data_IF_148469059640
#
_entry.id   IF_148469059640
#
_cell.length_a   1.000
_cell.length_b   1.000
_cell.length_c   1.000
_cell.angle_alpha   90.00
_cell.angle_beta   90.00
_cell.angle_gamma   90.00
#
_symmetry.space_group_name_H-M   'P 1'
#
loop_
_entity.id
_entity.type
_entity.pdbx_description
1 polymer ?
#
# COMPACT_ATOMS: atom_id res chain seq x y z
N UNK A 1 14.47 -13.60 17.70
CA UNK A 1 13.71 -15.02 16.89
C UNK A 1 12.91 -16.15 17.55
N UNK A 2 13.13 -16.41 18.74
CA UNK A 2 11.95 -17.28 19.90
C UNK A 2 10.61 -17.07 19.48
N UNK A 3 10.64 -15.55 19.49
CA UNK A 3 9.15 -15.03 19.45
C UNK A 3 8.46 -14.71 17.66
N UNK A 4 9.17 -15.09 16.77
CA UNK A 4 9.56 -15.16 15.52
C UNK A 4 8.88 -16.51 15.62
N UNK A 5 9.38 -17.69 16.14
CA UNK A 5 9.19 -18.94 15.76
C UNK A 5 7.58 -19.10 16.48
N UNK A 6 7.28 -18.93 18.09
CA UNK A 6 6.09 -18.92 18.28
C UNK A 6 4.93 -18.25 17.61
N UNK A 7 5.01 -17.08 16.75
CA UNK A 7 4.26 -17.13 16.19
C UNK A 7 3.81 -17.25 14.59
N UNK A 8 4.79 -17.77 13.97
CA UNK A 8 4.86 -18.30 13.20
C UNK A 8 3.95 -19.72 12.97
N UNK A 9 4.22 -20.74 14.20
CA UNK A 9 3.71 -21.91 14.99
C UNK A 9 2.10 -21.67 15.20
N UNK A 10 2.14 -20.56 16.19
CA UNK A 10 0.26 -20.29 16.28
C UNK A 10 -0.27 -19.99 14.44
N UNK A 11 0.65 -19.36 13.82
CA UNK A 11 -0.55 -18.62 12.78
C UNK A 11 -0.65 -19.99 11.73
N UNK A 12 0.22 -21.10 11.99
CA UNK A 12 0.13 -21.98 10.51
C UNK A 12 -0.28 -23.39 11.50
N UNK A 13 -0.39 -22.70 12.73
CA UNK A 13 -0.98 -24.08 13.90
C UNK A 13 -0.42 -25.56 13.10
N UNK A 14 1.31 -25.30 13.81
CA UNK A 14 2.26 -26.62 14.28
C UNK A 14 3.11 -26.09 15.33
N UNK A 15 3.75 -27.23 15.91
CA UNK A 15 4.40 -27.16 16.99
C UNK A 15 5.25 -26.01 16.87
N UNK A 16 6.25 -25.10 17.11
CA UNK A 16 7.09 -24.47 17.69
C UNK A 16 8.63 -25.31 17.02
N UNK A 17 8.62 -26.41 17.87
CA UNK A 17 10.02 -27.19 16.86
C UNK A 17 9.84 -27.20 15.82
N UNK A 18 8.86 -27.44 15.26
CA UNK A 18 8.88 -27.57 13.44
C UNK A 18 9.26 -26.51 12.79
N UNK A 19 8.52 -25.69 13.35
CA UNK A 19 9.33 -24.35 12.87
C UNK A 19 10.49 -24.00 13.24
N UNK A 20 11.42 -24.23 14.15
CA UNK A 20 12.80 -24.36 14.58
C UNK A 20 13.87 -25.38 13.77
N UNK A 21 13.01 -26.46 13.59
CA UNK A 21 13.67 -27.39 12.74
C UNK A 21 13.40 -27.13 11.15
N UNK A 22 12.78 -26.32 10.44
CA UNK A 22 12.42 -25.91 9.05
C UNK A 22 13.16 -24.57 9.12
N UNK A 23 13.42 -23.62 9.76
CA UNK A 23 13.81 -22.18 9.70
C UNK A 23 16.04 -23.17 9.66
N UNK A 24 16.11 -23.94 10.60
CA UNK A 24 17.11 -24.17 10.44
C UNK A 24 18.23 -25.04 9.08
N UNK A 25 16.64 -25.86 8.35
CA UNK A 25 17.25 -26.35 7.31
C UNK A 25 17.28 -25.11 6.06
N UNK A 26 16.35 -23.74 6.39
CA UNK A 26 16.14 -23.06 5.23
C UNK A 26 17.35 -22.39 5.69
N UNK A 27 18.11 -22.05 6.79
CA UNK A 27 19.51 -20.99 7.19
C UNK A 27 20.46 -21.36 6.45
N UNK A 28 20.46 -22.65 6.45
CA UNK A 28 21.31 -24.21 5.80
C UNK A 28 21.77 -23.79 4.28
N UNK A 29 20.33 -23.21 3.82
CA UNK A 29 19.82 -23.09 2.21
C UNK A 29 19.58 -23.54 1.78
N UNK A 30 18.84 -25.03 2.18
CA UNK A 30 17.78 -25.75 1.70
C UNK A 30 16.70 -25.13 1.26
N UNK A 31 16.10 -25.73 -0.07
CA UNK A 31 14.96 -25.00 -0.71
C UNK A 31 13.63 -25.35 -0.11
N UNK A 32 12.49 -25.18 0.29
CA UNK A 32 10.88 -25.96 0.21
C UNK A 32 10.77 -27.52 -0.52
N UNK A 33 10.96 -27.19 -1.64
CA UNK A 33 11.23 -28.70 -2.40
C UNK A 33 11.68 -29.41 -2.16
N UNK A 34 12.83 -29.33 -1.48
CA UNK A 34 14.36 -30.31 -1.12
C UNK A 34 13.67 -30.48 0.50
N UNK A 35 13.48 -29.42 1.70
CA UNK A 35 12.76 -30.09 2.51
C UNK A 35 11.68 -31.03 2.67
N UNK A 36 10.24 -30.40 2.50
CA UNK A 36 9.35 -31.16 2.04
C UNK A 36 9.40 -32.53 1.34
N UNK A 37 10.40 -33.47 0.44
CA UNK A 37 10.13 -34.30 0.06
C UNK A 37 11.79 -35.22 1.00
N UNK A 38 12.82 -34.47 0.99
CA UNK A 38 13.42 -35.53 2.13
C UNK A 38 14.19 -35.22 3.71
N UNK A 39 13.45 -34.06 4.16
CA UNK A 39 13.93 -33.84 5.37
C UNK A 39 12.49 -33.65 6.29
N UNK A 40 11.52 -34.73 6.03
CA UNK A 40 9.94 -34.73 6.37
C UNK A 40 10.22 -34.85 7.74
N UNK A 41 10.85 -36.31 8.35
CA UNK A 41 11.51 -36.63 9.64
C UNK A 41 11.92 -35.51 10.41
N UNK A 42 12.44 -34.44 10.08
CA UNK A 42 12.93 -33.64 10.45
C UNK A 42 12.37 -32.71 11.02
N UNK A 43 11.51 -32.15 9.94
CA UNK A 43 10.63 -31.07 10.57
C UNK A 43 8.88 -31.75 10.88
N UNK A 44 9.04 -33.07 11.10
CA UNK A 44 8.15 -33.63 11.98
C UNK A 44 7.05 -33.73 10.86
N UNK A 45 6.86 -33.58 9.94
CA UNK A 45 5.99 -33.67 8.81
C UNK A 45 5.65 -32.82 7.96
N UNK A 46 6.41 -31.40 8.01
CA UNK A 46 5.63 -30.52 7.56
C UNK A 46 5.63 -30.49 6.31
N UNK A 47 4.24 -30.19 5.69
CA UNK A 47 3.93 -30.37 4.04
C UNK A 47 4.93 -29.49 3.08
N UNK A 48 4.23 -29.44 2.01
CA UNK A 48 4.86 -28.16 0.99
C UNK A 48 3.92 -26.43 1.15
N UNK A 49 3.00 -27.09 1.49
CA UNK A 49 2.19 -25.28 1.68
C UNK A 49 2.62 -24.87 2.99
N UNK A 50 2.91 -25.46 4.08
CA UNK A 50 2.80 -24.79 5.28
C UNK A 50 4.45 -24.58 5.13
N UNK A 51 5.45 -25.09 4.91
CA UNK A 51 6.79 -24.74 4.46
C UNK A 51 7.11 -23.31 3.78
N UNK A 52 6.09 -23.27 2.61
CA UNK A 52 6.55 -21.70 1.53
C UNK A 52 5.68 -20.76 2.81
N UNK A 53 4.17 -21.21 3.03
CA UNK A 53 3.93 -20.26 4.07
C UNK A 53 4.94 -20.16 5.42
N UNK A 54 5.62 -20.77 5.75
CA UNK A 54 6.70 -20.85 7.17
C UNK A 54 8.20 -19.59 6.17
N UNK A 55 8.55 -19.93 5.18
CA UNK A 55 9.23 -19.54 4.24
C UNK A 55 9.42 -17.60 4.41
N UNK A 56 7.50 -17.73 3.69
CA UNK A 56 7.10 -16.11 3.31
C UNK A 56 6.95 -15.33 4.90
N UNK A 57 6.49 -15.72 5.53
CA UNK A 57 5.96 -15.42 6.69
C UNK A 57 7.52 -15.07 7.55
N UNK A 58 8.59 -16.12 7.42
CA UNK A 58 9.96 -16.06 8.24
C UNK A 58 10.59 -14.55 7.77
N UNK A 59 10.48 -14.81 6.39
CA UNK A 59 11.20 -13.30 5.73
C UNK A 59 10.51 -12.08 6.02
N UNK A 60 9.26 -11.66 6.02
CA UNK A 60 8.55 -10.70 6.76
C UNK A 60 8.98 -10.34 8.05
N UNK A 61 8.70 -11.20 8.81
CA UNK A 61 8.88 -11.39 10.35
C UNK A 61 10.43 -10.83 10.71
N UNK A 62 11.64 -11.37 10.22
CA UNK A 62 12.72 -11.15 9.97
C UNK A 62 12.68 -9.45 9.71
N UNK A 63 12.34 -9.15 8.43
CA UNK A 63 12.29 -8.00 8.16
C UNK A 63 12.07 -6.77 8.73
N UNK A 64 10.98 -6.89 9.59
CA UNK A 64 10.03 -5.98 10.24
C UNK A 64 10.89 -6.00 11.82
N UNK A 65 11.40 -7.12 12.26
CA UNK A 65 12.82 -7.06 13.19
C UNK A 65 13.44 -6.17 12.82
N UNK A 66 14.43 -6.60 11.62
CA UNK A 66 15.68 -5.55 11.15
C UNK A 66 15.36 -3.87 11.06
N UNK A 67 13.91 -3.29 10.87
CA UNK A 67 13.34 -2.69 10.32
C UNK A 67 12.86 -1.59 11.85
N UNK A 68 12.54 -2.66 12.89
CA UNK A 68 12.31 -2.09 13.90
C UNK A 68 13.57 -1.82 14.74
N UNK A 69 14.64 -2.51 14.68
CA UNK A 69 16.02 -2.22 15.24
C UNK A 69 16.44 -1.13 14.64
N UNK A 70 16.26 -0.62 13.37
CA UNK A 70 16.96 0.35 12.61
C UNK A 70 16.18 1.47 13.25
N UNK A 71 15.11 1.59 13.37
CA UNK A 71 14.13 2.80 13.72
C UNK A 71 13.94 2.96 15.37
N UNK A 72 14.29 1.95 16.05
CA UNK A 72 14.58 2.13 17.44
C UNK A 72 15.97 3.20 17.69
N UNK A 73 17.12 2.81 16.79
CA UNK A 73 18.31 3.13 16.84
C UNK A 73 18.28 4.27 16.21
N UNK A 74 17.61 4.93 14.91
CA UNK A 74 17.43 6.25 14.58
C UNK A 74 16.97 7.25 15.56
N UNK A 75 15.70 6.77 16.21
CA UNK A 75 14.99 7.68 17.54
C UNK A 75 16.04 7.84 18.58
N UNK A 76 16.94 6.95 18.97
CA UNK A 76 17.76 6.88 19.83
C UNK A 76 18.97 7.88 19.79
N UNK A 77 19.02 7.79 17.92
CA UNK A 77 20.53 8.70 17.73
C UNK A 77 19.91 10.24 17.62
N UNK A 78 18.61 10.36 17.61
CA UNK A 78 17.67 11.71 17.56
C UNK A 78 17.56 12.19 19.58
N UNK A 79 18.01 11.73 20.30
CA UNK A 79 17.66 11.35 22.18
C UNK A 79 16.08 11.76 21.65
N UNK A 80 15.23 11.35 21.51
CA UNK A 80 14.05 11.48 20.92
C UNK A 80 13.06 10.03 21.54
N UNK A 81 13.70 9.34 22.12
CA UNK A 81 13.40 7.87 22.29
C UNK A 81 12.88 7.70 23.78
N UNK A 82 11.33 7.83 23.88
CA UNK A 82 10.76 7.83 25.40
C UNK A 82 10.49 6.07 25.69
N UNK A 83 10.28 5.80 27.00
CA UNK A 83 9.76 4.29 27.39
C UNK A 83 8.98 3.92 26.65
N UNK A 84 7.83 5.06 26.89
CA UNK A 84 6.41 4.58 26.29
C UNK A 84 6.76 4.33 24.55
N UNK A 85 7.22 5.82 24.00
CA UNK A 85 7.45 5.34 22.30
C UNK A 85 8.23 3.83 22.14
N UNK A 86 9.35 3.41 22.82
CA UNK A 86 9.76 2.38 22.73
C UNK A 86 9.20 0.75 22.86
N UNK A 87 7.90 1.29 23.86
CA UNK A 87 6.76 0.13 23.94
C UNK A 87 5.95 0.01 23.22
N UNK A 88 5.61 1.05 22.47
CA UNK A 88 4.81 1.33 21.38
C UNK A 88 5.43 0.63 20.30
N UNK A 89 6.34 0.79 19.74
CA UNK A 89 7.60 0.45 18.60
C UNK A 89 7.67 -1.26 18.81
N UNK A 90 8.08 -2.16 20.06
CA UNK A 90 8.09 -3.07 20.30
C UNK A 90 6.51 -3.80 19.97
N UNK A 91 5.89 -3.14 20.20
CA UNK A 91 4.63 -3.86 20.22
C UNK A 91 3.78 -3.58 18.92
N UNK A 92 4.30 -3.16 18.07
CA UNK A 92 4.13 -3.19 16.61
C UNK A 92 3.82 -4.16 16.35
N UNK A 93 2.49 -4.61 15.21
CA UNK A 93 2.60 -5.94 15.13
C UNK A 93 2.42 -6.00 13.11
N UNK A 94 2.42 -4.86 12.73
CA UNK A 94 2.64 -5.04 11.00
C UNK A 94 4.07 -3.72 11.29
N UNK A 95 4.43 -3.69 9.83
CA UNK A 95 5.18 -2.75 9.15
C UNK A 95 4.59 -1.47 9.41
N UNK A 96 3.11 -1.58 8.81
CA UNK A 96 2.73 -0.18 8.49
C UNK A 96 2.49 0.59 9.43
N UNK A 97 1.58 0.11 10.82
CA UNK A 97 2.30 0.41 12.23
C UNK A 97 3.62 1.01 13.00
N UNK A 98 4.53 0.18 12.50
CA UNK A 98 5.75 0.47 12.72
C UNK A 98 6.52 1.79 12.06
N UNK A 99 6.03 1.81 10.72
CA UNK A 99 5.96 3.25 9.95
C UNK A 99 5.90 4.39 10.28
N UNK A 100 4.05 4.48 10.84
CA UNK A 100 3.48 5.44 10.95
C UNK A 100 4.10 5.49 12.44
N UNK A 101 4.37 4.73 13.25
CA UNK A 101 4.79 5.48 14.61
C UNK A 101 6.27 5.70 13.86
N UNK A 102 6.98 6.01 13.37
CA UNK A 102 8.61 6.23 12.94
C UNK A 102 8.26 7.47 12.03
N UNK A 103 7.37 7.70 11.49
CA UNK A 103 7.04 9.44 10.69
C UNK A 103 7.35 10.51 11.16
N UNK A 104 7.45 10.91 12.59
CA UNK A 104 7.42 11.82 13.31
C UNK A 104 8.55 11.73 13.27
N UNK A 105 9.85 11.17 13.44
CA UNK A 105 11.29 11.04 13.29
C UNK A 105 11.71 10.58 12.36
N UNK A 106 11.31 10.21 11.35
CA UNK A 106 11.78 10.56 9.91
C UNK A 106 12.46 10.97 9.73
N UNK A 107 14.00 11.07 9.14
CA UNK A 107 14.76 12.25 8.51
C UNK A 107 14.04 12.58 7.42
N UNK A 108 13.44 14.04 7.09
CA UNK A 108 12.57 14.49 6.12
C UNK A 108 13.96 15.58 5.22
N UNK A 109 13.86 15.69 3.81
CA UNK A 109 13.74 17.06 3.16
C UNK A 109 13.41 18.30 4.44
N UNK A 110 13.86 19.35 4.45
CA UNK A 110 14.03 20.59 4.77
C UNK A 110 11.62 21.17 4.30
N UNK A 111 11.30 20.52 5.12
CA UNK A 111 9.58 20.47 5.22
C UNK A 111 9.08 22.42 5.57
N UNK A 112 8.07 22.85 5.03
CA UNK A 112 7.52 24.32 5.34
C UNK A 112 7.42 23.76 7.04
N UNK A 113 6.78 22.90 7.19
CA UNK A 113 6.93 22.96 9.16
C UNK A 113 8.24 23.20 9.37
N UNK A 114 9.24 22.23 8.97
CA UNK A 114 10.36 22.56 9.74
C UNK A 114 11.17 24.72 9.60
N UNK A 115 10.70 24.68 8.09
CA UNK A 115 10.85 25.79 7.98
C UNK A 115 9.99 27.16 8.80
N UNK A 116 8.79 26.68 9.38
CA UNK A 116 8.22 27.37 10.40
C UNK A 116 8.70 27.23 11.96
N UNK A 117 9.39 26.30 12.13
CA UNK A 117 9.96 25.89 13.29
C UNK A 117 11.30 26.79 13.70
N UNK A 118 11.67 26.83 12.49
CA UNK A 118 13.27 27.68 12.43
C UNK A 118 12.72 29.16 12.75
N UNK A 119 11.41 29.36 12.13
CA UNK A 119 11.28 30.91 12.15
C UNK A 119 10.96 31.30 13.71
N UNK A 120 10.65 29.94 14.56
CA UNK A 120 10.33 30.55 15.81
C UNK A 120 8.34 30.49 15.68
N UNK A 121 8.14 29.60 14.88
CA UNK A 121 6.30 29.79 15.13
C UNK A 121 5.43 28.79 15.55
N UNK A 122 6.36 28.27 16.31
CA UNK A 122 6.03 26.31 16.90
C UNK A 122 5.03 26.87 18.42
N UNK A 123 5.76 28.01 19.56
CA UNK A 123 4.87 28.57 20.08
C UNK A 123 3.74 29.27 20.23
N UNK A 124 3.38 29.91 18.55
CA UNK A 124 2.65 30.31 18.04
C UNK A 124 1.40 29.25 17.65
N UNK A 125 1.54 28.27 17.33
CA UNK A 125 0.83 27.08 16.33
C UNK A 125 0.18 26.56 18.26
N UNK A 126 0.96 26.17 19.00
CA UNK A 126 0.70 25.49 20.26
C UNK A 126 -0.06 26.11 21.15
N UNK A 127 -0.03 27.80 21.00
CA UNK A 127 -0.70 28.62 21.97
C UNK A 127 -2.69 28.85 21.11
N UNK A 128 -2.64 28.70 19.96
CA UNK A 128 -3.94 28.74 19.11
C UNK A 128 -4.53 27.28 19.57
N UNK A 129 -3.17 26.16 19.44
CA UNK A 129 -4.33 25.25 19.66
C UNK A 129 -4.90 25.06 20.82
N UNK A 130 -3.88 25.39 22.33
CA UNK A 130 -4.11 25.11 23.61
C UNK A 130 -5.04 26.24 24.03
N UNK A 131 -5.70 27.47 23.18
CA UNK A 131 -6.22 28.11 23.58
C UNK A 131 -7.36 29.19 22.42
N UNK A 132 -8.51 28.17 22.05
CA UNK A 132 -8.78 28.97 20.81
C UNK A 132 -9.49 29.70 20.96
N UNK A 133 -9.72 30.90 22.20
CA UNK A 133 -10.37 32.25 22.70
C UNK A 133 -9.33 33.53 22.04
N UNK A 134 -7.43 32.76 21.77
CA UNK A 134 -6.91 34.21 21.20
C UNK A 134 -7.45 34.39 19.99
N UNK A 135 -6.84 35.49 19.74
CA UNK A 135 -7.26 36.13 18.14
C UNK A 135 -6.13 35.80 17.55
N UNK A 136 -5.80 35.05 16.31
CA UNK A 136 -4.56 34.69 15.63
C UNK A 136 -4.28 35.91 15.33
N UNK A 137 -5.15 36.85 14.51
CA UNK A 137 -4.45 38.19 14.47
C UNK A 137 -3.60 39.05 15.36
N UNK A 138 -4.24 39.34 16.17
CA UNK A 138 -3.28 39.42 17.72
C UNK A 138 -2.11 38.76 17.69
N UNK A 139 -1.85 37.56 18.27
CA UNK A 139 -1.47 36.69 18.58
C UNK A 139 -0.23 36.20 17.71
N UNK A 140 -0.27 36.92 16.36
CA UNK A 140 0.59 36.44 15.45
C UNK A 140 1.69 37.74 15.45
N UNK A 141 1.18 38.85 15.42
CA UNK A 141 1.95 39.93 15.75
C UNK A 141 3.02 39.74 16.31
N UNK A 142 3.15 38.68 17.35
CA UNK A 142 4.61 38.92 18.46
C UNK A 142 5.64 38.07 17.32
N UNK A 143 4.93 37.30 16.71
CA UNK A 143 6.05 36.74 15.85
C UNK A 143 6.94 37.16 14.75
N UNK A 144 6.76 37.93 14.40
CA UNK A 144 7.09 39.10 13.02
C UNK A 144 9.06 38.69 13.18
N UNK A 145 9.23 38.22 12.09
CA UNK A 145 11.12 37.95 12.23
C UNK A 145 10.93 38.24 10.48
N UNK A 146 11.82 39.31 10.52
CA UNK A 146 12.34 39.73 9.23
C UNK A 146 13.05 38.70 8.28
N UNK A 147 14.30 38.41 9.38
CA UNK A 147 15.50 37.15 8.71
C UNK A 147 14.51 35.63 8.30
N UNK A 148 13.61 35.47 8.71
CA UNK A 148 13.06 34.14 8.73
C UNK A 148 11.49 34.83 7.34
N UNK A 149 11.33 36.22 6.92
CA UNK A 149 10.52 36.34 6.08
C UNK A 149 9.06 36.01 6.34
N UNK A 150 8.97 36.43 8.16
CA UNK A 150 7.53 36.11 8.50
C UNK A 150 7.30 38.34 9.04
N UNK A 151 6.79 38.16 8.25
CA UNK A 151 6.66 39.87 7.82
C UNK A 151 4.83 40.48 8.16
N UNK A 152 4.50 39.30 7.87
CA UNK A 152 2.91 40.19 8.21
C UNK A 152 2.09 38.72 8.69
N UNK A 153 1.09 39.25 9.16
CA UNK A 153 -0.42 38.50 9.50
C UNK A 153 -0.36 36.59 8.87
N UNK A 154 -0.68 36.46 7.91
CA UNK A 154 -0.55 35.72 6.73
C UNK A 154 0.60 35.00 7.16
N UNK A 155 1.47 35.27 7.05
CA UNK A 155 3.08 34.70 6.80
C UNK A 155 3.30 33.95 8.59
N UNK A 156 2.91 34.60 9.48
CA UNK A 156 2.91 33.91 10.43
C UNK A 156 2.00 32.91 10.80
N UNK A 157 0.74 33.12 10.70
CA UNK A 157 -0.02 31.99 10.45
C UNK A 157 -0.27 30.75 9.65
N UNK A 158 0.26 31.29 8.37
CA UNK A 158 0.44 30.15 7.27
C UNK A 158 1.65 29.11 7.83
N UNK A 159 2.74 29.54 8.52
CA UNK A 159 4.06 28.95 9.25
C UNK A 159 3.26 27.97 10.51
N UNK A 160 2.75 28.83 10.98
CA UNK A 160 1.94 28.18 12.50
C UNK A 160 0.98 26.41 12.06
N UNK A 161 0.12 27.28 10.83
CA UNK A 161 -0.41 26.04 10.02
C UNK A 161 -0.17 25.12 9.50
N UNK A 162 1.47 25.29 8.59
CA UNK A 162 2.31 23.78 8.29
C UNK A 162 2.49 23.23 9.30
N UNK A 163 3.16 23.74 10.50
CA UNK A 163 3.43 23.23 11.87
C UNK A 163 1.89 21.90 12.29
N UNK A 164 0.99 22.59 12.32
CA UNK A 164 -0.23 21.74 13.14
C UNK A 164 -0.34 20.35 12.06
N UNK A 165 -0.55 21.36 10.71
CA UNK A 165 -0.84 19.97 9.84
C UNK A 165 0.45 19.29 9.49
N UNK A 166 1.28 19.15 9.51
CA UNK A 166 2.45 18.07 9.76
C UNK A 166 2.50 17.44 11.24
N UNK A 167 2.12 18.24 12.64
CA UNK A 167 1.77 17.23 13.56
C UNK A 167 0.60 16.36 13.30
N UNK A 168 -0.65 16.83 12.97
CA UNK A 168 -1.74 16.28 12.74
C UNK A 168 -1.67 14.87 11.70
N UNK A 169 -1.22 15.29 10.50
CA UNK A 169 -0.95 13.92 9.83
C UNK A 169 0.30 13.12 10.11
N UNK A 170 0.69 13.01 10.97
CA UNK A 170 2.15 12.23 11.74
C UNK A 170 1.86 11.31 12.46
N UNK A 171 0.20 11.91 13.56
CA UNK A 171 -0.30 10.92 14.13
C UNK A 171 -0.37 9.71 14.33
N UNK A 172 -0.32 8.69 15.27
CA UNK A 172 -0.29 6.99 14.31
C UNK A 172 -1.13 6.62 14.58
N UNK A 173 -2.09 7.19 15.75
CA UNK A 173 -3.34 6.62 16.53
C UNK A 173 -4.58 7.03 15.28
N UNK A 174 -3.98 8.20 15.24
CA UNK A 174 -4.98 9.23 14.01
C UNK A 174 -4.94 8.21 12.60
N UNK A 175 -3.67 8.32 12.18
CA UNK A 175 -3.29 8.07 10.86
C UNK A 175 -4.26 6.00 10.55
N UNK A 176 -4.30 5.16 11.89
CA UNK A 176 -4.77 3.87 12.15
C UNK A 176 -6.18 4.05 11.52
N UNK A 177 -6.54 5.01 12.60
CA UNK A 177 -8.22 4.95 13.05
C UNK A 177 -8.94 5.53 11.42
N UNK A 178 -8.02 6.18 10.77
CA UNK A 178 -8.58 6.54 9.52
C UNK A 178 -8.10 5.64 8.53
N UNK A 179 -6.84 4.78 8.27
CA UNK A 179 -7.14 3.93 7.52
C UNK A 179 -7.94 2.63 7.59
N UNK A 180 -9.15 2.36 8.80
CA UNK A 180 -9.31 1.31 9.07
C UNK A 180 -10.85 1.79 8.67
N UNK A 181 -10.81 2.81 8.61
CA UNK A 181 -12.50 4.07 8.33
C UNK A 181 -12.48 3.49 6.71
N UNK A 182 -11.60 4.60 6.52
CA UNK A 182 -11.41 4.16 4.85
C UNK A 182 -11.04 3.04 4.12
N UNK A 183 -10.20 1.95 5.03
CA UNK A 183 -10.86 0.45 4.21
C UNK A 183 -12.27 -0.50 4.35
N UNK A 184 -13.05 -0.24 5.19
CA UNK A 184 -14.38 -0.24 5.30
C UNK A 184 -15.15 0.51 4.45
N UNK A 185 -15.05 1.90 4.75
CA UNK A 185 -16.49 2.73 4.23
C UNK A 185 -15.91 3.46 3.24
N UNK A 186 -14.76 3.02 2.30
CA UNK A 186 -14.07 3.89 1.17
C UNK A 186 -14.54 3.25 -0.15
N UNK A 187 -14.34 3.62 -1.26
CA UNK A 187 -15.12 3.64 -2.38
C UNK A 187 -13.62 3.73 -3.57
N UNK A 188 -13.39 2.95 -4.72
CA UNK A 188 -12.22 3.43 -5.61
C UNK A 188 -13.12 3.79 -6.90
N UNK A 189 -13.21 4.61 -7.16
CA UNK A 189 -13.57 5.55 -8.53
C UNK A 189 -12.82 5.13 -9.24
N UNK A 190 -13.08 5.01 -10.95
CA UNK A 190 -12.16 5.07 -12.02
C UNK A 190 -12.98 5.86 -12.75
N UNK A 191 -12.33 6.85 -13.79
CA UNK A 191 -12.95 7.59 -14.53
C UNK A 191 -11.62 7.49 -16.02
N UNK A 192 -12.35 7.85 -17.04
CA UNK A 192 -11.25 7.92 -18.61
C UNK A 192 -10.94 9.30 -18.37
N UNK A 193 -9.97 8.77 -18.63
CA UNK A 193 -9.02 10.76 -18.77
C UNK A 193 -9.58 11.02 -20.69
N UNK A 194 -9.62 12.40 -20.43
CA UNK A 194 -10.67 13.28 -21.31
C UNK A 194 -9.59 13.15 -22.40
N UNK A 195 -10.00 12.40 -23.64
CA UNK A 195 -9.89 12.54 -24.78
C UNK A 195 -8.93 11.01 -25.46
N UNK A 196 -9.00 9.87 -24.27
CA UNK A 196 -8.67 8.87 -23.95
C UNK A 196 -9.86 7.70 -24.54
N UNK A 197 -11.05 7.65 -24.57
CA UNK A 197 -11.78 7.25 -24.62
C UNK A 197 -11.40 5.88 -26.00
N UNK A 198 -11.21 6.17 -27.07
CA UNK A 198 -10.84 5.54 -28.20
C UNK A 198 -9.52 4.61 -27.75
N UNK A 199 -8.21 5.28 -27.53
CA UNK A 199 -7.17 4.07 -27.38
C UNK A 199 -7.62 3.42 -26.00
N UNK A 200 -8.31 4.01 -25.12
CA UNK A 200 -8.50 2.93 -24.33
C UNK A 200 -10.20 1.93 -24.17
N UNK A 201 -10.63 1.77 -25.28
CA UNK A 201 -11.25 1.20 -25.21
C UNK A 201 -11.48 -0.75 -24.69
N UNK A 202 -10.46 -1.51 -24.49
CA UNK A 202 -10.17 -2.44 -23.60
C UNK A 202 -10.47 -2.17 -22.19
N UNK A 203 -10.68 -0.60 -21.67
CA UNK A 203 -11.40 -0.31 -20.39
C UNK A 203 -12.35 0.01 -20.49
N UNK A 204 -13.35 -0.19 -21.31
CA UNK A 204 -14.69 0.70 -21.14
C UNK A 204 -15.20 0.49 -19.88
N UNK A 205 -15.45 -0.75 -19.59
CA UNK A 205 -16.32 -0.53 -17.95
C UNK A 205 -15.77 -0.33 -17.31
N UNK A 206 -14.51 0.51 -17.55
CA UNK A 206 -14.18 1.37 -15.82
C UNK A 206 -14.34 2.99 -16.32
N UNK A 207 -14.44 3.26 -17.45
CA UNK A 207 -15.02 4.61 -17.84
C UNK A 207 -15.53 5.24 -16.64
N UNK A 208 -16.93 4.74 -16.10
CA UNK A 208 -17.21 5.37 -15.23
C UNK A 208 -17.77 4.54 -13.79
N UNK A 209 -16.82 3.98 -13.05
CA UNK A 209 -16.89 2.56 -12.17
C UNK A 209 -16.25 2.94 -11.26
N UNK A 210 -17.48 2.49 -9.86
CA UNK A 210 -17.50 3.37 -8.47
C UNK A 210 -17.70 1.50 -7.85
N UNK A 211 -16.71 1.43 -7.10
CA UNK A 211 -17.29 -0.06 -6.40
C UNK A 211 -16.34 0.53 -4.74
N UNK A 212 -16.96 -0.49 -3.73
CA UNK A 212 -16.55 -0.66 -2.74
C UNK A 212 -14.78 -1.03 -2.42
N UNK A 213 -13.83 -0.24 -1.81
CA UNK A 213 -12.80 -0.89 -1.57
C UNK A 213 -12.43 -2.02 -1.18
N UNK A 214 -12.93 -2.35 0.28
CA UNK A 214 -12.93 -3.72 0.86
C UNK A 214 -13.66 -4.80 0.13
N UNK A 215 -14.60 -4.87 -1.01
CA UNK A 215 -15.01 -5.69 -1.81
C UNK A 215 -14.76 -5.64 -2.86
N UNK A 216 -13.81 -4.98 -3.54
CA UNK A 216 -13.52 -5.04 -4.72
C UNK A 216 -12.32 -6.14 -5.62
N UNK A 217 -13.15 -7.23 -6.23
CA UNK A 217 -12.57 -8.57 -6.60
C UNK A 217 -10.71 -7.89 -7.68
N UNK A 218 -9.94 -8.88 -7.24
CA UNK A 218 -8.54 -8.71 -7.90
C UNK A 218 -8.62 -8.27 -9.28
N UNK A 219 -9.58 -9.18 -10.04
CA UNK A 219 -9.26 -9.02 -11.89
C UNK A 219 -9.75 -7.55 -12.12
N UNK A 220 -10.82 -6.86 -11.40
CA UNK A 220 -10.85 -5.56 -11.77
C UNK A 220 -10.09 -4.70 -11.00
N UNK A 221 -9.69 -4.88 -10.02
CA UNK A 221 -8.46 -4.22 -9.25
C UNK A 221 -7.13 -3.74 -10.32
N UNK A 222 -6.96 -5.13 -10.65
CA UNK A 222 -5.68 -5.22 -11.43
C UNK A 222 -6.01 -4.71 -13.30
N UNK A 223 -7.22 -4.48 -13.05
CA UNK A 223 -7.60 -3.99 -14.85
C UNK A 223 -7.49 -2.75 -14.29
N UNK A 224 -8.21 -1.77 -13.29
CA UNK A 224 -7.84 -0.26 -13.40
C UNK A 224 -6.45 -0.03 -12.77
N UNK A 225 -5.62 -0.75 -11.89
CA UNK A 225 -4.49 -0.05 -11.89
C UNK A 225 -4.02 -0.26 -13.58
N UNK A 226 -3.80 -0.88 -13.87
CA UNK A 226 -3.47 -1.57 -15.60
C UNK A 226 -3.44 -0.03 -16.26
N UNK A 227 -4.98 0.03 -16.27
CA UNK A 227 -5.88 1.34 -16.97
C UNK A 227 -5.43 2.79 -16.76
N UNK A 228 -5.03 2.91 -15.30
CA UNK A 228 -4.54 3.98 -14.79
C UNK A 228 -2.85 3.99 -15.25
N UNK A 229 -1.85 2.67 -15.08
CA UNK A 229 -0.62 2.97 -15.59
C UNK A 229 -0.46 3.52 -17.29
N UNK A 230 -1.07 2.96 -18.19
CA UNK A 230 -1.65 3.24 -19.97
C UNK A 230 -1.71 4.72 -19.31
N UNK A 231 -2.27 5.26 -18.44
CA UNK A 231 -2.55 6.73 -19.28
C UNK A 231 -3.93 6.91 -18.81
N UNK A 232 -4.89 5.51 -19.46
CA UNK A 232 -5.90 5.59 -19.75
C UNK A 232 -7.18 6.18 -18.99
N UNK A 233 -6.88 5.33 -17.64
CA UNK A 233 -7.75 5.63 -16.05
C UNK A 233 -7.27 6.88 -15.02
N UNK A 234 -7.86 7.66 -14.57
CA UNK A 234 -7.37 7.90 -13.25
C UNK A 234 -8.54 6.92 -12.09
N UNK A 235 -7.99 7.11 -11.01
CA UNK A 235 -8.57 6.11 -10.05
C UNK A 235 -7.85 7.15 -8.78
N UNK A 236 -9.11 7.66 -8.20
CA UNK A 236 -9.66 8.04 -6.53
C UNK A 236 -10.21 7.21 -5.63
N UNK A 237 -9.46 7.70 -4.12
CA UNK A 237 -10.31 6.97 -3.19
C UNK A 237 -11.65 7.49 -2.73
N UNK A 238 -12.68 7.48 -2.66
CA UNK A 238 -13.76 8.33 -2.79
C UNK A 238 -14.88 7.95 -1.71
N UNK A 239 -15.70 8.02 -0.94
CA UNK A 239 -17.23 7.56 -0.18
C UNK A 239 -17.93 7.17 -1.26
N UNK A 240 -19.08 6.71 -1.16
CA UNK A 240 -20.08 6.12 -1.01
C UNK A 240 -20.44 7.32 -2.29
N UNK A 241 -21.17 8.25 -1.38
CA UNK A 241 -21.93 9.06 -1.49
C UNK A 241 -20.66 10.36 -2.09
N UNK A 242 -21.29 11.41 -2.68
CA UNK A 242 -20.85 13.15 -3.06
C UNK A 242 -21.09 13.31 -1.66
N UNK A 243 -20.32 14.58 -1.23
CA UNK A 243 -20.36 15.19 -0.25
C UNK A 243 -21.15 16.89 -0.68
N UNK A 244 -22.49 16.90 0.06
CA UNK A 244 -22.87 18.06 -0.57
C UNK A 244 -22.07 19.63 -0.11
N UNK A 245 -22.27 20.39 -0.82
CA UNK A 245 -21.71 21.74 -1.05
C UNK A 245 -21.81 22.39 0.65
N UNK A 246 -20.57 22.50 1.30
CA UNK A 246 -20.19 23.01 2.39
C UNK A 246 -20.63 21.49 3.48
N UNK A 247 -20.96 20.30 3.36
CA UNK A 247 -20.65 19.00 4.16
C UNK A 247 -19.17 18.88 4.04
N UNK A 248 -18.89 18.60 5.26
CA UNK A 248 -16.93 18.15 5.91
C UNK A 248 -17.47 16.78 5.70
N UNK A 249 -15.81 16.48 5.41
CA UNK A 249 -15.52 14.86 5.05
C UNK A 249 -15.53 14.46 6.23
N UNK A 250 -16.26 13.13 6.20
CA UNK A 250 -15.69 12.58 7.52
C UNK A 250 -14.49 12.17 8.19
N UNK A 251 -13.44 12.34 7.35
CA UNK A 251 -11.86 12.51 7.64
C UNK A 251 -11.76 13.74 8.50
N UNK A 252 -12.22 14.75 8.15
CA UNK A 252 -11.92 16.01 8.52
C UNK A 252 -12.61 15.94 9.81
N UNK A 253 -13.50 15.16 10.23
CA UNK A 253 -14.52 15.03 11.15
C UNK A 253 -13.36 14.20 12.48
N UNK A 254 -13.01 13.29 11.93
CA UNK A 254 -11.89 12.54 12.86
C UNK A 254 -10.97 13.04 13.34
N UNK A 255 -10.19 14.15 12.25
CA UNK A 255 -9.01 14.83 12.69
C UNK A 255 -9.42 15.49 14.16
N UNK A 256 -10.57 16.59 13.34
CA UNK A 256 -11.44 17.70 14.92
C UNK A 256 -11.19 16.93 15.82
N UNK A 257 -12.06 15.77 15.73
CA UNK A 257 -12.58 15.04 17.09
C UNK A 257 -11.50 14.59 18.35
N UNK A 258 -10.21 14.07 17.18
CA UNK A 258 -9.00 13.53 17.58
C UNK A 258 -8.08 14.80 18.33
N UNK A 259 -8.03 15.89 17.93
CA UNK A 259 -7.48 16.87 18.57
C UNK A 259 -8.52 17.90 18.78
N UNK A 260 -9.86 17.70 19.40
CA UNK A 260 -10.70 17.99 20.50
C UNK A 260 -10.64 19.58 19.64
N UNK A 261 -10.81 19.81 18.42
CA UNK A 261 -11.16 21.42 18.09
C UNK A 261 -12.85 20.81 17.49
N UNK A 262 -13.55 22.04 18.01
CA UNK A 262 -14.53 22.42 18.33
C UNK A 262 -14.69 23.70 17.73
N UNK A 263 -15.74 24.03 17.05
CA UNK A 263 -16.44 24.93 16.31
C UNK A 263 -17.43 25.80 17.69
N UNK A 264 -16.89 26.86 18.49
CA UNK A 264 -17.89 27.16 19.85
C UNK A 264 -17.88 28.64 19.64
N UNK A 265 -17.92 29.69 18.09
CA UNK A 265 -17.86 30.42 17.96
C UNK A 265 -16.48 31.49 18.59
N UNK A 266 -15.04 30.76 18.53
CA UNK A 266 -14.27 31.55 19.27
C UNK A 266 -13.34 31.91 18.33
N UNK A 267 -12.31 33.31 18.47
CA UNK A 267 -11.71 33.56 17.68
C UNK A 267 -10.64 32.58 16.57
N UNK A 268 -10.38 31.95 17.11
CA UNK A 268 -9.34 30.71 16.31
C UNK A 268 -10.14 29.85 15.91
N UNK A 269 -11.46 29.58 16.06
CA UNK A 269 -11.69 28.15 15.76
C UNK A 269 -12.26 28.18 14.07
N UNK A 270 -12.18 29.09 13.41
CA UNK A 270 -12.22 28.76 11.92
C UNK A 270 -11.04 28.84 11.46
N UNK A 271 -9.89 29.77 12.20
CA UNK A 271 -8.67 28.69 11.64
C UNK A 271 -8.40 27.82 12.09
N UNK A 272 -8.48 27.07 13.32
CA UNK A 272 -8.55 25.50 13.16
C UNK A 272 -9.42 25.38 12.62
N UNK A 273 -10.30 25.18 12.48
CA UNK A 273 -11.11 24.58 11.00
C UNK A 273 -10.13 24.41 9.84
N UNK A 274 -9.48 25.01 9.24
CA UNK A 274 -9.44 25.66 8.01
C UNK A 274 -7.45 24.80 8.11
N UNK A 275 -6.75 24.54 9.01
CA UNK A 275 -5.91 23.79 9.51
C UNK A 275 -6.65 22.76 9.56
N UNK A 276 -6.81 21.73 10.16
CA UNK A 276 -8.26 20.46 9.94
C UNK A 276 -8.53 19.86 8.73
N UNK A 277 -8.89 20.73 7.81
CA UNK A 277 -9.40 20.90 6.48
C UNK A 277 -8.18 20.70 5.38
N UNK A 278 -7.10 21.26 5.29
CA UNK A 278 -5.94 21.25 4.76
C UNK A 278 -4.85 19.80 5.24
N UNK A 279 -4.97 19.93 6.51
CA UNK A 279 -4.84 18.18 7.08
C UNK A 279 -5.02 17.39 6.28
N UNK A 280 -6.43 16.99 6.12
CA UNK A 280 -7.38 16.33 5.55
C UNK A 280 -6.93 16.15 3.92
N UNK A 281 -7.02 17.42 3.24
CA UNK A 281 -6.93 17.25 1.57
C UNK A 281 -5.49 17.42 0.99
N UNK A 282 -4.46 17.95 2.01
CA UNK A 282 -3.25 18.10 1.79
C UNK A 282 -2.56 16.68 2.28
N UNK A 283 -2.49 16.24 2.88
CA UNK A 283 -1.47 15.44 3.24
C UNK A 283 -1.96 14.40 3.71
N UNK A 284 -3.43 13.72 4.48
CA UNK A 284 -4.22 12.54 4.77
C UNK A 284 -4.55 11.78 3.68
N UNK A 285 -4.82 12.65 2.85
CA UNK A 285 -6.13 12.54 1.63
C UNK A 285 -4.91 10.95 0.61
N UNK A 286 -4.05 11.63 0.04
CA UNK A 286 -2.85 11.47 -0.48
C UNK A 286 -2.37 10.01 -0.03
N UNK A 287 -1.67 10.07 1.22
CA UNK A 287 -1.25 8.99 1.94
C UNK A 287 -1.83 8.12 1.85
N UNK A 288 -3.56 8.57 2.41
CA UNK A 288 -4.43 7.23 3.07
C UNK A 288 -4.64 6.72 1.28
N UNK A 289 -4.91 7.04 0.68
CA UNK A 289 -5.10 6.62 -0.67
C UNK A 289 -3.78 6.26 -1.55
N UNK A 290 -2.67 6.45 -1.53
CA UNK A 290 -1.31 5.33 -1.70
C UNK A 290 -1.19 4.01 -1.14
N UNK A 291 -1.76 4.26 0.42
CA UNK A 291 -1.31 3.10 1.10
C UNK A 291 -2.38 1.97 1.02
N UNK A 292 -3.85 2.52 0.48
CA UNK A 292 -5.06 1.73 0.85
C UNK A 292 -4.97 0.78 -1.08
N UNK A 293 -4.46 1.77 -1.53
CA UNK A 293 -4.58 1.30 -3.22
C UNK A 293 -3.42 0.32 -3.53
N UNK A 294 -2.05 0.62 -2.47
CA UNK A 294 -1.04 -0.30 -2.49
C UNK A 294 -1.64 -1.75 -1.95
N UNK A 295 -2.04 -1.51 -0.62
CA UNK A 295 -2.34 -2.88 0.04
C UNK A 295 -3.66 -3.47 -1.04
N UNK A 296 -4.41 -2.89 -1.64
CA UNK A 296 -5.35 -3.54 -2.67
C UNK A 296 -4.52 -4.25 -3.76
N UNK A 297 -3.49 -3.53 -4.36
CA UNK A 297 -2.83 -4.12 -5.58
C UNK A 297 -2.25 -5.65 -4.80
N UNK A 298 -0.96 -5.27 -3.78
CA UNK A 298 -0.61 -6.33 -2.78
C UNK A 298 -1.77 -7.96 -3.18
N UNK A 299 -2.75 -7.73 -2.80
CA UNK A 299 -3.41 -8.57 -2.47
C UNK A 299 -4.32 -9.09 -4.12
N UNK A 300 -4.13 -7.69 -4.78
CA UNK A 300 -5.16 -8.52 -6.04
C UNK A 300 -3.92 -9.30 -6.58
N UNK A 301 -2.80 -9.08 -6.65
CA UNK A 301 -1.58 -10.10 -7.33
C UNK A 301 -1.16 -11.22 -7.02
N UNK A 302 -1.27 -11.11 -5.70
CA UNK A 302 -1.05 -12.65 -5.25
C UNK A 302 -2.63 -13.57 -4.91
N UNK A 303 -3.44 -12.86 -4.87
CA UNK A 303 -5.13 -13.40 -5.47
C UNK A 303 -4.85 -13.88 -7.38
N UNK A 304 -4.18 -13.02 -8.05
CA UNK A 304 -3.97 -13.57 -9.54
C UNK A 304 -2.68 -14.96 -9.64
N UNK A 305 -2.08 -14.47 -9.07
CA UNK A 305 -0.89 -15.89 -8.94
C UNK A 305 -1.67 -17.04 -8.41
N UNK A 306 -2.30 -17.33 -7.35
CA UNK A 306 -3.19 -18.07 -7.17
C UNK A 306 -4.21 -18.71 -7.93
N UNK A 307 -4.66 -17.92 -8.62
CA UNK A 307 -5.86 -18.15 -9.65
C UNK A 307 -5.23 -19.12 -10.70
N UNK A 308 -4.09 -18.15 -11.11
CA UNK A 308 -3.22 -18.55 -12.22
C UNK A 308 -2.68 -20.11 -11.93
N UNK A 309 -2.37 -20.41 -10.80
CA UNK A 309 -1.40 -21.64 -10.00
C UNK A 309 -2.62 -22.34 -10.72
N UNK A 310 -3.63 -22.61 -9.87
CA UNK A 310 -5.12 -23.65 -10.20
C UNK A 310 -5.04 -23.63 -11.44
N UNK A 311 -5.26 -22.84 -12.03
CA UNK A 311 -5.85 -23.13 -13.80
C UNK A 311 -4.33 -23.65 -14.47
N UNK A 312 -3.76 -23.67 -14.22
CA UNK A 312 -2.22 -24.69 -15.11
C UNK A 312 -2.25 -25.83 -14.29
N UNK A 313 -2.23 -25.92 -13.10
CA UNK A 313 -2.69 -27.28 -12.38
C UNK A 313 -3.65 -28.10 -13.16
N UNK A 314 -4.97 -27.77 -13.21
CA UNK A 314 -5.82 -28.30 -13.83
C UNK A 314 -5.91 -28.45 -15.82
N UNK A 315 -5.12 -27.75 -15.95
CA UNK A 315 -4.54 -27.90 -17.50
C UNK A 315 -3.96 -28.85 -17.67
N UNK A 316 -2.63 -28.76 -17.03
CA UNK A 316 -1.81 -29.75 -16.41
C UNK A 316 -2.13 -31.35 -15.84
N UNK A 317 -3.27 -31.46 -15.08
CA UNK A 317 -3.55 -32.52 -14.89
C UNK A 317 -4.79 -32.88 -15.75
N UNK A 318 -5.43 -32.58 -16.69
CA UNK A 318 -6.15 -32.93 -17.59
C UNK A 318 -6.11 -33.86 -18.35
N UNK A 319 -7.41 -34.64 -18.50
CA UNK A 319 -7.12 -36.05 -19.11
C UNK A 319 -5.81 -36.07 -20.82
N UNK A 320 -5.42 -36.65 -20.73
CA UNK A 320 -4.80 -36.98 -22.06
C UNK A 320 -5.37 -36.98 -23.32
N UNK A 321 -5.39 -36.67 -24.46
CA UNK A 321 -6.02 -36.77 -25.64
C UNK A 321 -5.73 -37.80 -25.98
N UNK A 322 -5.05 -38.16 -25.84
CA UNK A 322 -5.02 -40.22 -26.28
C UNK A 322 -4.01 -40.14 -27.38
N UNK A 323 -3.83 -41.10 -28.22
CA UNK A 323 -3.28 -41.49 -29.56
C UNK A 323 -3.88 -40.38 -30.40
N UNK A 324 -3.49 -39.10 -31.08
CA UNK A 324 -3.82 -38.93 -32.29
C UNK A 324 -3.02 -38.02 -32.49
N UNK A 325 -3.27 -37.84 -33.91
CA UNK A 325 -2.22 -36.66 -34.89
C UNK A 325 -2.44 -35.68 -34.18
N UNK A 326 -1.93 -34.47 -33.71
CA UNK A 326 -2.01 -33.37 -32.91
C UNK A 326 -1.63 -32.14 -33.85
N UNK A 327 -2.37 -31.44 -33.75
CA UNK A 327 -1.49 -30.08 -34.03
C UNK A 327 -1.34 -29.40 -32.93
N UNK A 328 0.00 -28.21 -32.89
CA UNK A 328 0.53 -27.79 -31.43
C UNK A 328 0.49 -26.61 -32.11
N UNK A 329 0.13 -25.13 -31.61
CA UNK A 329 -0.07 -23.87 -31.95
C UNK A 329 0.77 -23.01 -30.99
N UNK A 330 1.50 -22.23 -31.30
CA UNK A 330 2.22 -21.21 -30.32
C UNK A 330 2.25 -19.40 -30.70
N UNK A 331 1.22 -18.73 -30.33
CA UNK A 331 1.29 -17.65 -30.49
C UNK A 331 2.08 -17.06 -30.14
N UNK A 332 3.06 -16.14 -31.04
CA UNK A 332 3.86 -15.11 -30.87
C UNK A 332 3.48 -13.47 -31.58
N UNK A 333 2.94 -12.63 -31.13
CA UNK A 333 2.97 -11.37 -31.37
C UNK A 333 4.38 -10.69 -32.46
N UNK A 334 5.24 -10.87 -32.38
CA UNK A 334 6.15 -10.53 -33.21
C UNK A 334 6.97 -11.45 -33.59
N UNK A 335 6.96 -12.90 -33.96
CA UNK A 335 7.32 -14.34 -34.52
C UNK A 335 6.47 -14.96 -35.15
N UNK A 336 5.24 -14.65 -35.41
CA UNK A 336 3.98 -15.00 -35.73
C UNK A 336 3.48 -16.76 -34.93
N UNK A 337 2.50 -17.31 -35.62
CA UNK A 337 2.24 -18.13 -34.31
C UNK A 337 3.19 -19.36 -35.14
N UNK A 338 3.77 -19.93 -34.36
CA UNK A 338 4.96 -21.43 -34.27
C UNK A 338 3.78 -22.61 -34.23
N UNK A 339 4.09 -23.45 -35.37
CA UNK A 339 2.92 -24.79 -35.17
C UNK A 339 4.17 -26.09 -35.55
N UNK A 340 3.32 -26.60 -35.03
CA UNK A 340 4.12 -28.29 -35.13
C UNK A 340 3.18 -29.75 -35.26
N UNK A 341 2.99 -30.25 -36.23
CA UNK A 341 2.21 -31.37 -36.57
C UNK A 341 2.57 -32.82 -35.37
N UNK A 342 2.15 -33.53 -34.55
CA UNK A 342 2.89 -34.73 -33.83
C UNK A 342 2.05 -35.91 -34.26
N UNK A 343 2.31 -36.89 -34.52
CA UNK A 343 1.71 -38.02 -34.93
C UNK A 343 1.44 -38.60 -33.39
N UNK A 344 0.48 -39.91 -33.60
CA UNK A 344 -0.25 -40.66 -32.62
C UNK A 344 0.91 -41.29 -31.83
N UNK A 345 1.86 -41.03 -31.63
CA UNK A 345 3.17 -41.59 -30.72
C UNK A 345 4.37 -40.66 -30.23
N UNK A 346 3.74 -39.26 -30.64
CA UNK A 346 4.91 -38.43 -30.63
C UNK A 346 5.79 -37.79 -31.44
N UNK A 347 5.74 -38.88 -32.41
CA UNK A 347 6.72 -38.01 -33.60
C UNK A 347 6.79 -36.73 -34.21
N UNK A 348 6.94 -35.68 -34.42
CA UNK A 348 7.49 -34.55 -35.33
C UNK A 348 7.02 -34.92 -36.78
N UNK A 349 5.66 -34.98 -37.10
CA UNK A 349 5.47 -35.13 -38.59
C UNK A 349 5.86 -33.59 -39.59
N UNK A 350 5.19 -32.21 -39.27
CA UNK A 350 5.97 -31.01 -39.44
C UNK A 350 5.78 -30.09 -38.64
N UNK A 351 6.73 -29.19 -39.28
CA UNK A 351 6.47 -28.02 -38.13
C UNK A 351 6.64 -26.31 -39.03
N UNK A 352 6.46 -25.26 -38.35
CA UNK A 352 6.12 -24.10 -39.18
C UNK A 352 5.94 -22.71 -38.51
N UNK A 353 5.74 -21.76 -39.48
CA UNK A 353 5.31 -20.62 -38.74
C UNK A 353 3.91 -20.27 -39.74
N UNK A 354 3.24 -19.28 -39.13
CA UNK A 354 2.38 -18.09 -39.98
C UNK A 354 1.81 -16.84 -39.32
N UNK A 355 1.54 -16.11 -39.83
CA UNK A 355 1.26 -14.81 -39.54
C UNK A 355 0.13 -14.08 -39.99
N UNK A 356 -0.93 -14.93 -39.37
CA UNK A 356 -2.46 -14.27 -39.69
C UNK A 356 -2.76 -12.76 -39.70
N UNK A 357 -1.45 -12.05 -38.70
CA UNK A 357 -1.63 -10.40 -39.05
C UNK A 357 -0.96 -9.35 -39.48
N UNK A 358 -1.02 -8.57 -39.67
CA UNK A 358 -0.20 -7.48 -40.20
C UNK A 358 1.26 -7.36 -39.07
N UNK A 359 2.27 -6.75 -39.82
CA UNK A 359 2.69 -6.51 -41.00
C UNK A 359 3.06 -7.70 -42.07
N UNK A 360 3.18 -8.64 -41.26
CA UNK A 360 3.88 -10.10 -42.14
C UNK A 360 2.16 -11.32 -42.09
N UNK A 361 1.44 -11.15 -43.63
CA UNK A 361 0.56 -12.09 -43.57
C UNK A 361 1.37 -13.05 -44.44
N UNK A 362 1.13 -14.60 -44.02
CA UNK A 362 1.28 -15.59 -45.16
C UNK A 362 2.28 -16.35 -44.10
N UNK A 363 2.88 -17.16 -45.04
CA UNK A 363 3.89 -18.88 -44.41
C UNK A 363 5.03 -18.58 -44.63
N UNK A 364 5.62 -18.71 -43.38
CA UNK A 364 7.19 -18.38 -43.42
C UNK A 364 7.29 -19.63 -43.71
N UNK A 365 8.08 -19.60 -45.13
CA UNK A 365 8.94 -20.95 -45.53
C UNK A 365 10.42 -20.93 -45.14
N UNK A 366 10.40 -22.00 -44.04
CA UNK A 366 11.55 -22.54 -43.62
C UNK A 366 12.54 -23.42 -44.37
#
# INVERSE_FOLDING_TARGET
>A
MQQIYNRIADELNVQQRQVEAAVALLDEGSTVPFISRYRKEVTGGLDDTQLRNLEERLTYLREMEDRRDTILKSIAEQEKLTPELEQQIKGAETKTQLEDLYLPYKPKRRTKAQIAREAGLEPLADALLANPSLVPETESQAYFNEEHKITDIKSALDGAKQILMERFSEDAVLLNKMRQFLKQEGYISAAVVEGKEAEGAKFQDYFEHKEPLANTPSHRALAMFRGRNEGVLTMVLTLENELEPGQRHPCETMVASHWQIEDQGRPADAWLAEVVRWTWRVKLSTHLETDLFSELRERAEADAIDVFAHNLKDLLLAAPAGQKVTIGLDPGLRTGVKLAVVGATGEILDHGAIFPTPPQIGRAHV
#
